data_IF_384791347757
#
_entry.id   IF_384791347757
#
_cell.length_a   1.000
_cell.length_b   1.000
_cell.length_c   1.000
_cell.angle_alpha   90.00
_cell.angle_beta   90.00
_cell.angle_gamma   90.00
#
_symmetry.space_group_name_H-M   'P 1'
#
loop_
_entity.id
_entity.type
_entity.pdbx_description
1 polymer ?
#
# COMPACT_ATOMS: atom_id res chain seq x y z
N UNK A 1 -16.69 25.39 17.13
CA UNK A 1 -16.21 24.22 18.06
C UNK A 1 -17.60 23.32 18.76
N UNK A 2 -18.26 24.35 19.64
CA UNK A 2 -19.26 23.42 21.10
C UNK A 2 -20.10 22.76 20.29
N UNK A 3 -20.68 22.89 18.96
CA UNK A 3 -21.87 22.38 18.33
C UNK A 3 -20.68 20.92 18.03
N UNK A 4 -20.04 21.03 17.46
CA UNK A 4 -19.35 19.79 16.62
C UNK A 4 -18.98 18.97 17.88
N UNK A 5 -18.80 19.30 18.96
CA UNK A 5 -17.83 18.64 19.98
C UNK A 5 -19.47 17.45 20.37
N UNK A 6 -20.39 18.04 20.12
CA UNK A 6 -21.73 17.42 21.22
C UNK A 6 -22.54 16.11 19.46
N UNK A 7 -22.29 16.71 18.50
CA UNK A 7 -22.78 15.58 17.71
C UNK A 7 -22.18 14.62 17.51
N UNK A 8 -20.62 14.59 17.32
CA UNK A 8 -19.63 14.05 17.57
C UNK A 8 -20.01 12.69 19.00
N UNK A 9 -19.77 13.51 19.97
CA UNK A 9 -19.99 12.42 21.30
C UNK A 9 -21.65 11.80 21.54
N UNK A 10 -22.33 12.56 20.95
CA UNK A 10 -24.20 11.64 20.35
C UNK A 10 -23.77 10.72 19.49
N UNK A 11 -22.94 10.86 18.69
CA UNK A 11 -22.65 9.58 17.35
C UNK A 11 -22.24 8.27 18.08
N UNK A 12 -21.26 8.53 19.04
CA UNK A 12 -19.75 7.90 19.92
C UNK A 12 -21.20 7.12 20.71
N UNK A 13 -22.18 7.69 21.29
CA UNK A 13 -22.84 7.25 22.25
C UNK A 13 -23.90 6.15 21.54
N UNK A 14 -24.71 7.03 20.39
CA UNK A 14 -25.76 5.98 19.62
C UNK A 14 -24.71 4.57 18.77
N UNK A 15 -23.78 4.47 18.46
CA UNK A 15 -23.01 3.61 18.40
C UNK A 15 -22.74 2.22 19.27
N UNK A 16 -22.40 3.32 20.53
CA UNK A 16 -22.35 2.13 22.03
C UNK A 16 -23.26 1.70 22.09
N UNK A 17 -24.39 2.20 22.24
CA UNK A 17 -25.75 1.77 22.65
C UNK A 17 -26.71 0.72 21.55
N UNK A 18 -26.28 0.98 20.14
CA UNK A 18 -26.58 0.45 19.37
C UNK A 18 -25.82 -1.22 19.34
N UNK A 19 -24.58 -1.51 19.80
CA UNK A 19 -23.55 -2.55 19.98
C UNK A 19 -23.78 -2.92 21.49
N UNK A 20 -24.46 -2.14 22.94
CA UNK A 20 -24.95 -2.99 23.62
C UNK A 20 -25.96 -3.78 23.34
N UNK A 21 -26.52 -3.96 22.94
CA UNK A 21 -28.47 -3.91 22.47
C UNK A 21 -28.38 -5.51 21.16
N UNK A 22 -26.55 -5.87 20.82
CA UNK A 22 -26.83 -6.67 19.97
C UNK A 22 -25.78 -8.05 20.68
N UNK A 23 -25.43 -7.65 22.20
CA UNK A 23 -24.92 -8.71 22.86
C UNK A 23 -25.73 -9.66 23.70
N UNK A 24 -26.11 -10.60 22.39
CA UNK A 24 -26.34 -12.22 23.30
C UNK A 24 -25.06 -12.65 23.65
N UNK A 25 -25.28 -13.67 25.05
CA UNK A 25 -23.98 -14.43 25.42
C UNK A 25 -23.08 -14.64 24.96
N UNK A 26 -22.07 -14.20 24.84
CA UNK A 26 -20.99 -13.67 23.48
C UNK A 26 -19.29 -13.84 24.55
N UNK A 27 -18.57 -15.07 23.41
CA UNK A 27 -17.19 -15.00 23.56
C UNK A 27 -16.81 -13.14 24.17
N UNK A 28 -15.77 -12.80 24.66
CA UNK A 28 -15.66 -12.05 25.19
C UNK A 28 -15.53 -10.91 23.69
N UNK A 29 -15.74 -9.86 23.38
CA UNK A 29 -15.41 -8.94 22.89
C UNK A 29 -14.15 -8.31 23.05
N UNK A 30 -13.07 -8.41 21.87
CA UNK A 30 -12.11 -7.76 22.06
C UNK A 30 -11.80 -5.94 21.24
N UNK A 31 -11.57 -5.02 22.46
CA UNK A 31 -11.32 -3.87 21.90
C UNK A 31 -9.91 -3.09 22.20
N UNK A 32 -10.11 -2.13 21.81
CA UNK A 32 -8.93 -1.25 22.25
C UNK A 32 -8.34 -0.13 21.62
N UNK A 33 -7.34 0.91 21.84
CA UNK A 33 -6.83 1.97 21.19
C UNK A 33 -5.41 2.00 20.87
N UNK A 34 -5.27 2.82 19.68
CA UNK A 34 -4.04 2.62 19.13
C UNK A 34 -3.76 4.02 18.50
N UNK A 35 -2.40 4.47 19.45
CA UNK A 35 -1.90 5.64 18.80
C UNK A 35 -0.50 5.76 17.99
N UNK A 36 -0.76 6.09 17.28
CA UNK A 36 0.43 6.43 16.41
C UNK A 36 0.94 7.70 15.98
N UNK A 37 2.41 7.98 16.03
CA UNK A 37 3.03 9.56 15.30
C UNK A 37 3.78 8.90 14.61
N UNK A 38 3.56 9.96 13.66
CA UNK A 38 4.59 9.61 12.55
C UNK A 38 5.08 11.49 12.60
N UNK A 39 6.45 11.65 12.27
CA UNK A 39 7.26 12.83 12.66
C UNK A 39 8.46 12.21 11.13
N UNK A 40 8.43 13.18 9.82
CA UNK A 40 8.78 13.03 8.64
C UNK A 40 9.82 14.80 8.38
N UNK A 41 10.99 14.28 8.07
CA UNK A 41 11.85 15.29 7.90
C UNK A 41 12.34 14.98 6.82
N UNK A 42 12.18 15.96 5.71
CA UNK A 42 12.78 16.04 4.28
C UNK A 42 13.28 17.19 4.09
N UNK A 43 14.89 17.06 3.78
CA UNK A 43 16.04 18.51 3.53
C UNK A 43 16.29 17.86 2.03
N UNK A 44 15.90 19.23 1.34
CA UNK A 44 16.97 19.49 -0.17
C UNK A 44 17.89 20.33 -0.20
N UNK A 45 18.73 20.30 -0.92
CA UNK A 45 20.21 20.66 -1.47
C UNK A 45 20.03 22.43 -1.53
N UNK A 46 18.84 22.66 -2.03
CA UNK A 46 18.04 23.98 -2.48
C UNK A 46 17.41 24.90 -1.96
N UNK A 47 16.73 24.04 -1.04
CA UNK A 47 15.46 24.95 -0.11
C UNK A 47 15.39 24.55 0.99
N UNK A 48 15.01 25.48 1.96
CA UNK A 48 14.44 25.36 3.12
C UNK A 48 14.23 23.51 3.28
N UNK A 49 14.32 22.55 4.45
CA UNK A 49 13.43 21.07 4.94
C UNK A 49 11.82 21.25 4.89
N UNK A 50 11.11 20.80 4.62
CA UNK A 50 9.86 20.09 4.82
C UNK A 50 9.88 19.74 6.13
N UNK A 51 8.56 19.40 6.60
CA UNK A 51 8.31 19.27 8.04
C UNK A 51 7.37 18.55 7.86
N UNK A 52 6.69 17.32 8.22
CA UNK A 52 5.88 16.74 8.59
C UNK A 52 5.35 16.00 9.73
N UNK A 53 4.13 16.01 10.54
CA UNK A 53 3.52 15.37 11.78
C UNK A 53 2.49 14.93 10.89
N UNK A 54 2.02 13.30 11.20
CA UNK A 54 1.22 12.89 11.64
C UNK A 54 0.77 12.14 13.05
N UNK A 55 -0.63 12.78 13.48
CA UNK A 55 -0.77 11.61 14.85
C UNK A 55 -2.13 11.19 14.65
N UNK A 56 -2.12 10.01 14.64
CA UNK A 56 -3.54 9.35 14.49
C UNK A 56 -3.79 8.32 15.97
N UNK A 57 -5.11 9.18 16.32
CA UNK A 57 -5.70 7.80 17.52
C UNK A 57 -6.68 6.58 16.58
N UNK A 58 -6.64 5.75 16.87
CA UNK A 58 -7.54 4.39 16.33
C UNK A 58 -8.31 3.87 17.84
N UNK A 59 -9.58 3.70 17.27
CA UNK A 59 -10.83 3.22 18.16
C UNK A 59 -11.14 1.67 17.66
N UNK A 60 -10.33 0.55 18.00
CA UNK A 60 -10.92 -0.90 17.69
C UNK A 60 -11.73 -1.66 18.20
N UNK A 61 -12.66 -2.42 17.42
CA UNK A 61 -13.61 -3.65 18.25
C UNK A 61 -13.74 -5.13 17.12
N UNK A 62 -13.43 -6.09 17.97
CA UNK A 62 -13.64 -7.31 17.48
C UNK A 62 -14.46 -7.97 17.98
N UNK A 63 -15.90 -8.18 17.69
CA UNK A 63 -17.35 -8.90 17.79
C UNK A 63 -17.26 -10.59 17.45
N UNK A 64 -16.67 -12.07 18.28
CA UNK A 64 -17.10 -13.02 17.54
C UNK A 64 -18.79 -13.50 17.75
N UNK A 65 -18.44 -14.27 16.46
CA UNK A 65 -20.25 -14.41 16.11
C UNK A 65 -20.16 -15.85 16.54
N UNK A 66 -19.34 -16.69 16.68
CA UNK A 66 -19.21 -18.14 16.96
C UNK A 66 -18.12 -18.48 18.31
N UNK A 67 -18.21 -19.44 19.12
CA UNK A 67 -17.77 -19.80 20.03
C UNK A 67 -16.04 -20.26 19.49
N UNK A 68 -15.87 -20.45 17.79
CA UNK A 68 -14.67 -20.88 17.49
C UNK A 68 -13.48 -19.48 17.36
N UNK A 69 -14.50 -18.33 17.31
CA UNK A 69 -13.74 -17.18 17.04
C UNK A 69 -13.88 -17.20 15.61
N UNK A 70 -13.97 -17.96 14.81
CA UNK A 70 -13.73 -17.88 12.90
C UNK A 70 -14.82 -17.56 12.19
N UNK A 71 -15.95 -17.21 13.13
CA UNK A 71 -17.02 -15.73 11.95
C UNK A 71 -16.99 -14.50 13.63
N UNK A 72 -16.66 -13.29 12.89
CA UNK A 72 -16.71 -12.38 13.57
C UNK A 72 -16.77 -10.72 12.89
N UNK A 73 -17.63 -10.30 13.47
CA UNK A 73 -17.04 -8.56 12.88
C UNK A 73 -16.25 -7.53 13.72
N UNK A 74 -15.42 -6.83 12.82
CA UNK A 74 -14.76 -6.30 13.05
C UNK A 74 -14.88 -4.54 12.41
N UNK A 75 -14.46 -3.64 13.51
CA UNK A 75 -14.21 -2.05 13.12
C UNK A 75 -12.98 -1.50 13.56
N UNK A 76 -13.12 -0.26 12.98
CA UNK A 76 -12.21 0.54 13.49
C UNK A 76 -12.19 1.65 12.62
N UNK A 77 -12.47 2.73 13.60
CA UNK A 77 -12.36 4.38 13.62
C UNK A 77 -10.97 5.43 14.01
N UNK A 78 -11.39 5.96 13.09
CA UNK A 78 -9.53 7.07 13.60
C UNK A 78 -10.11 8.08 13.04
N UNK A 79 -9.21 8.99 13.88
CA UNK A 79 -9.49 10.12 14.26
C UNK A 79 -7.60 10.25 13.68
N UNK A 80 -7.04 11.61 12.53
CA UNK A 80 -6.10 11.65 12.16
C UNK A 80 -5.73 13.38 11.97
N UNK A 81 -4.90 13.46 13.17
CA UNK A 81 -3.98 15.21 12.59
C UNK A 81 -2.82 14.90 12.15
N UNK A 82 -2.91 15.95 10.66
CA UNK A 82 -2.12 15.91 9.96
C UNK A 82 -1.14 17.23 9.99
N UNK A 83 -0.42 17.92 10.19
CA UNK A 83 0.79 18.84 10.24
C UNK A 83 1.70 19.24 8.87
N UNK A 84 1.90 19.71 7.93
CA UNK A 84 2.33 20.06 6.79
C UNK A 84 2.90 21.22 6.61
N UNK A 85 3.93 21.07 6.58
CA UNK A 85 4.99 22.53 6.89
C UNK A 85 6.21 22.20 5.50
N UNK A 86 5.75 22.82 4.33
CA UNK A 86 6.55 22.75 3.35
C UNK A 86 7.47 24.04 2.97
N UNK A 87 8.32 24.33 2.45
CA UNK A 87 9.17 25.34 1.88
C UNK A 87 8.33 26.62 1.35
N UNK A 88 8.40 27.64 1.88
CA UNK A 88 8.01 28.79 1.50
C UNK A 88 6.11 28.88 1.45
N UNK A 89 5.60 28.17 2.24
CA UNK A 89 4.44 27.91 2.39
C UNK A 89 4.46 28.55 3.78
N UNK A 90 3.01 28.53 4.06
CA UNK A 90 1.97 28.35 5.30
C UNK A 90 2.29 27.02 5.91
N UNK A 91 2.46 26.94 6.88
CA UNK A 91 2.11 25.48 7.69
C UNK A 91 -0.01 25.20 7.39
N UNK A 92 0.04 24.07 7.12
CA UNK A 92 -1.18 23.47 6.63
C UNK A 92 -1.62 22.81 8.04
N UNK A 93 -2.44 22.52 8.25
CA UNK A 93 -3.32 21.54 9.36
C UNK A 93 -4.55 20.77 8.78
N UNK A 94 -4.52 19.80 9.02
CA UNK A 94 -5.82 18.52 8.19
C UNK A 94 -6.32 18.10 9.58
N UNK A 95 -7.38 17.84 9.48
CA UNK A 95 -8.50 16.43 11.01
C UNK A 95 -9.30 16.12 10.36
N UNK A 96 -8.81 14.68 9.99
CA UNK A 96 -10.07 14.14 9.68
C UNK A 96 -10.62 12.92 10.26
N UNK A 97 -11.74 12.72 10.49
CA UNK A 97 -12.51 11.18 11.15
C UNK A 97 -12.33 9.84 9.78
N UNK A 98 -11.99 8.83 10.06
CA UNK A 98 -12.24 7.96 9.15
C UNK A 98 -12.83 6.79 9.75
N UNK A 99 -13.08 6.13 8.97
CA UNK A 99 -13.78 4.74 9.00
C UNK A 99 -12.56 3.58 8.84
N UNK A 100 -11.32 3.17 8.54
CA UNK A 100 -10.70 2.18 8.27
C UNK A 100 -11.15 0.77 8.32
N UNK A 101 -12.06 0.15 8.89
CA UNK A 101 -12.08 -1.05 8.84
C UNK A 101 -13.87 -1.46 9.65
N UNK A 102 -14.70 -2.04 8.66
CA UNK A 102 -16.31 -2.52 8.85
C UNK A 102 -16.50 -3.80 8.23
N UNK A 103 -15.82 -4.56 8.72
CA UNK A 103 -15.42 -6.32 8.17
C UNK A 103 -16.64 -7.25 9.06
N UNK A 104 -17.09 -8.04 8.27
CA UNK A 104 -17.54 -9.09 8.70
C UNK A 104 -16.40 -10.20 8.35
N UNK A 105 -16.42 -11.47 8.57
CA UNK A 105 -15.00 -12.39 8.35
C UNK A 105 -15.41 -13.71 8.51
N UNK A 106 -15.45 -14.98 7.89
CA UNK A 106 -16.38 -15.84 7.75
C UNK A 106 -14.89 -16.77 7.33
N UNK A 107 -14.41 -17.87 8.52
CA UNK A 107 -13.95 -18.86 7.93
C UNK A 107 -14.55 -20.12 8.23
N UNK A 108 -14.55 -21.30 7.60
CA UNK A 108 -15.28 -22.30 8.33
C UNK A 108 -14.02 -23.64 7.41
N UNK A 109 -13.67 -24.31 8.34
CA UNK A 109 -12.94 -25.45 8.02
C UNK A 109 -13.76 -26.48 7.50
N UNK A 110 -12.99 -27.38 6.62
CA UNK A 110 -13.78 -27.95 5.75
C UNK A 110 -12.92 -29.70 6.23
N UNK A 111 -13.36 -30.66 5.52
CA UNK A 111 -12.72 -32.13 5.84
C UNK A 111 -11.61 -32.09 4.90
N UNK A 112 -10.37 -32.59 5.22
CA UNK A 112 -9.15 -32.85 4.80
C UNK A 112 -8.42 -31.43 4.70
N UNK A 113 -8.78 -30.81 5.65
CA UNK A 113 -7.84 -29.65 5.84
C UNK A 113 -8.24 -28.84 4.85
N UNK A 114 -9.14 -28.73 3.98
CA UNK A 114 -9.56 -27.53 3.08
C UNK A 114 -10.26 -26.51 4.16
N UNK A 115 -10.24 -25.26 3.60
CA UNK A 115 -11.08 -23.93 4.35
C UNK A 115 -11.99 -22.95 3.51
N UNK A 116 -12.75 -22.89 3.62
CA UNK A 116 -13.25 -21.25 3.12
C UNK A 116 -13.51 -20.44 3.91
N UNK A 117 -12.99 -19.09 3.01
CA UNK A 117 -12.91 -17.49 3.83
C UNK A 117 -13.82 -17.27 3.26
N UNK A 118 -14.75 -16.48 3.71
CA UNK A 118 -15.32 -14.93 3.36
C UNK A 118 -15.32 -13.79 4.09
N UNK A 119 -15.01 -12.84 3.58
CA UNK A 119 -15.08 -11.32 3.84
C UNK A 119 -16.38 -10.51 3.50
N UNK A 120 -16.43 -9.13 3.71
CA UNK A 120 -17.48 -8.36 3.25
C UNK A 120 -17.49 -7.48 4.11
N UNK A 121 -17.45 -6.01 3.48
CA UNK A 121 -17.33 -4.86 4.39
C UNK A 121 -16.32 -4.02 3.37
N UNK A 122 -15.74 -2.72 4.38
CA UNK A 122 -14.59 -1.93 4.75
C UNK A 122 -13.36 -2.61 4.93
N UNK A 123 -12.07 -2.85 4.35
CA UNK A 123 -10.65 -3.33 4.70
C UNK A 123 -10.13 -2.96 3.78
N UNK A 124 -8.81 -3.39 4.06
CA UNK A 124 -7.36 -3.04 3.58
C UNK A 124 -7.25 -4.86 2.26
N UNK A 125 -7.19 -4.06 1.19
CA UNK A 125 -7.17 -5.49 0.10
C UNK A 125 -5.44 -4.98 -0.65
N UNK A 126 -5.24 -5.52 -1.17
CA UNK A 126 -3.86 -5.68 -2.12
C UNK A 126 -3.83 -6.55 -3.45
N UNK A 127 -3.40 -6.25 -4.30
CA UNK A 127 -3.08 -7.12 -5.46
C UNK A 127 -1.80 -8.20 -5.15
N UNK A 128 -1.44 -8.74 -5.61
CA UNK A 128 -0.35 -10.20 -5.55
C UNK A 128 0.76 -9.40 -5.43
N UNK A 129 1.44 -8.30 -5.56
CA UNK A 129 2.25 -7.34 -5.61
C UNK A 129 2.67 -6.70 -4.80
N UNK A 130 1.46 -5.81 -4.41
CA UNK A 130 1.09 -4.87 -3.19
C UNK A 130 1.34 -3.65 -4.16
N UNK A 131 1.81 -3.25 -5.59
CA UNK A 131 2.15 -2.66 -6.52
C UNK A 131 1.40 -1.68 -7.36
N UNK A 132 0.42 -2.85 -7.89
CA UNK A 132 -0.96 -2.27 -8.66
C UNK A 132 -1.87 -1.18 -7.50
N UNK A 133 -2.40 -2.51 -6.34
CA UNK A 133 -3.25 -2.15 -5.61
C UNK A 133 -3.15 -2.40 -4.63
N UNK A 134 -2.88 -1.60 -3.41
CA UNK A 134 -3.02 -1.68 -2.17
C UNK A 134 -3.48 -0.42 -1.50
N UNK A 135 -5.20 -0.89 -0.67
CA UNK A 135 -5.82 0.01 -0.36
C UNK A 135 -7.01 -0.26 0.05
N UNK A 136 -7.43 0.63 1.29
CA UNK A 136 -9.31 0.31 1.62
C UNK A 136 -10.08 0.04 0.96
N UNK A 137 -11.08 -0.96 0.91
CA UNK A 137 -12.32 -1.17 -0.68
C UNK A 137 -13.36 -1.62 0.37
N UNK A 138 -14.32 -1.00 -0.47
CA UNK A 138 -15.73 -1.75 0.33
C UNK A 138 -16.65 -2.59 -0.11
N UNK A 139 -16.25 -3.98 0.05
CA UNK A 139 -16.56 -5.21 -1.38
C UNK A 139 -16.27 -6.25 -0.06
N UNK A 140 -16.16 -7.28 -0.94
CA UNK A 140 -15.95 -8.69 -0.59
C UNK A 140 -15.38 -9.94 -1.09
N UNK A 141 -14.80 -10.65 -0.35
CA UNK A 141 -13.92 -11.74 -0.96
C UNK A 141 -14.56 -13.15 -1.02
N UNK A 142 -14.10 -14.05 -1.50
CA UNK A 142 -14.13 -15.62 -1.21
C UNK A 142 -12.72 -15.64 -1.32
N UNK A 143 -12.44 -16.73 -0.55
CA UNK A 143 -10.97 -17.36 -1.04
C UNK A 143 -11.19 -19.05 -0.18
N UNK A 144 -10.83 -19.84 -1.28
CA UNK A 144 -11.12 -21.32 -0.77
C UNK A 144 -9.18 -21.89 -0.86
N UNK A 145 -8.88 -22.88 0.10
CA UNK A 145 -7.96 -23.36 0.04
C UNK A 145 -8.33 -24.88 -0.05
N UNK A 146 -7.78 -25.22 -0.97
CA UNK A 146 -7.66 -26.77 -1.07
C UNK A 146 -6.30 -27.71 -0.47
N UNK A 147 -5.54 -26.82 0.28
CA UNK A 147 -4.47 -27.65 0.46
C UNK A 147 -3.21 -27.22 -0.63
N UNK A 148 -3.47 -27.82 -1.71
CA UNK A 148 -2.92 -27.92 -2.95
C UNK A 148 -2.86 -26.40 -4.02
N UNK A 149 -3.78 -25.63 -3.80
CA UNK A 149 -4.03 -24.55 -4.42
C UNK A 149 -5.16 -23.91 -3.19
N UNK A 150 -5.06 -22.21 -3.79
CA UNK A 150 -5.57 -21.26 -3.22
C UNK A 150 -6.48 -20.55 -4.13
N UNK A 151 -7.11 -20.23 -4.09
CA UNK A 151 -8.31 -19.42 -5.24
C UNK A 151 -9.06 -18.52 -4.46
N UNK A 152 -8.82 -17.67 -4.91
CA UNK A 152 -8.94 -16.13 -4.49
C UNK A 152 -10.15 -15.41 -5.47
N UNK A 153 -11.14 -14.93 -5.31
CA UNK A 153 -11.99 -13.92 -5.63
C UNK A 153 -12.81 -12.17 -4.70
N UNK A 154 -12.17 -11.43 -5.73
CA UNK A 154 -12.70 -10.43 -5.01
C UNK A 154 -13.49 -9.40 -5.67
N UNK A 155 -14.59 -8.76 -5.00
CA UNK A 155 -15.18 -7.61 -6.20
C UNK A 155 -15.12 -6.48 -4.77
N UNK A 156 -15.16 -5.14 -5.42
CA UNK A 156 -15.47 -4.11 -4.43
C UNK A 156 -15.55 -3.18 -5.03
N UNK A 157 -15.57 -1.95 -4.09
CA UNK A 157 -16.28 -0.50 -5.03
C UNK A 157 -14.75 0.64 -4.24
N UNK A 158 -14.17 1.42 -4.84
CA UNK A 158 -13.11 1.81 -3.84
C UNK A 158 -13.20 3.28 -3.12
N UNK A 159 -14.96 3.01 -2.56
CA UNK A 159 -14.95 3.75 -1.42
C UNK A 159 -16.37 4.75 -1.22
N UNK A 160 -16.93 3.88 -0.65
CA UNK A 160 -18.58 5.08 -1.00
C UNK A 160 -18.63 6.39 0.41
N UNK A 161 -17.35 6.35 0.95
CA UNK A 161 -16.56 7.51 1.48
C UNK A 161 -15.48 7.60 1.48
N UNK A 162 -15.31 9.19 0.89
CA UNK A 162 -13.85 9.58 0.48
C UNK A 162 -12.81 9.39 1.87
N UNK A 163 -12.22 8.16 1.80
CA UNK A 163 -11.23 7.86 3.27
C UNK A 163 -10.12 8.90 2.51
N UNK A 164 -9.28 9.04 3.36
CA UNK A 164 -8.10 10.08 3.22
C UNK A 164 -6.94 8.84 2.70
N UNK A 165 -7.08 7.68 3.67
CA UNK A 165 -6.17 6.90 3.26
C UNK A 165 -6.18 6.25 1.86
N UNK A 166 -7.38 6.78 0.88
CA UNK A 166 -7.61 5.91 -0.72
C UNK A 166 -6.79 7.05 -1.38
N UNK A 167 -5.78 7.10 -2.14
CA UNK A 167 -5.21 7.23 -3.13
C UNK A 167 -5.29 6.47 -4.24
N UNK A 168 -5.61 7.01 -5.56
CA UNK A 168 -6.18 6.09 -6.46
C UNK A 168 -5.30 7.34 -7.55
N UNK A 169 -4.80 6.55 -8.43
CA UNK A 169 -3.92 7.55 -10.06
C UNK A 169 -5.05 7.28 -10.96
N UNK A 170 -5.18 8.19 -11.20
CA UNK A 170 -6.22 8.43 -12.29
C UNK A 170 -5.34 8.56 -13.83
N UNK A 171 -5.59 8.63 -14.77
CA UNK A 171 -4.70 7.89 -16.21
C UNK A 171 -3.68 9.52 -16.29
N UNK A 172 -3.88 10.29 -15.87
CA UNK A 172 -3.06 11.61 -16.35
C UNK A 172 -2.49 12.15 -14.79
N UNK A 173 -1.98 10.86 -14.17
CA UNK A 173 -0.73 10.49 -13.31
C UNK A 173 -1.02 12.03 -12.18
N UNK A 174 -2.33 12.24 -11.86
CA UNK A 174 -2.70 13.34 -10.80
C UNK A 174 -3.34 11.97 -9.88
N UNK A 175 -2.29 11.84 -8.20
CA UNK A 175 -3.42 11.42 -7.29
C UNK A 175 -4.31 11.99 -7.46
N UNK A 176 -5.74 11.40 -6.98
CA UNK A 176 -6.45 12.01 -6.14
C UNK A 176 -6.55 12.69 -4.80
N UNK A 177 -6.34 14.19 -5.01
CA UNK A 177 -6.13 15.19 -3.79
C UNK A 177 -7.17 14.79 -2.88
N UNK A 178 -7.20 14.34 -1.88
CA UNK A 178 -8.45 14.95 -0.62
C UNK A 178 -8.41 16.05 -0.95
N UNK A 179 -9.60 16.73 -1.32
CA UNK A 179 -10.22 18.06 -1.32
C UNK A 179 -10.50 18.20 -0.02
N UNK A 180 -10.05 19.35 1.15
CA UNK A 180 -10.19 19.88 2.35
C UNK A 180 -11.54 20.64 2.25
N UNK A 181 -12.19 20.82 1.19
CA UNK A 181 -13.55 21.10 1.31
C UNK A 181 -14.44 20.37 1.02
N UNK A 182 -14.39 19.13 0.76
CA UNK A 182 -14.92 18.30 0.56
C UNK A 182 -14.95 16.65 1.30
N UNK A 183 -14.99 17.19 2.47
CA UNK A 183 -14.21 15.98 3.74
C UNK A 183 -15.52 14.62 3.58
N UNK A 184 -16.11 14.63 2.88
CA UNK A 184 -16.97 13.23 3.00
C UNK A 184 -18.21 12.88 1.65
N UNK A 185 -17.36 13.49 0.74
CA UNK A 185 -17.45 12.77 -0.93
C UNK A 185 -17.59 11.78 -1.14
N UNK A 186 -18.28 11.03 -2.03
CA UNK A 186 -17.91 9.81 -2.25
C UNK A 186 -16.77 9.62 -3.18
N UNK A 187 -15.99 8.75 -2.87
CA UNK A 187 -14.85 8.95 -4.00
C UNK A 187 -14.69 8.27 -5.48
N UNK A 188 -13.90 8.49 -6.38
CA UNK A 188 -14.26 8.23 -7.72
C UNK A 188 -14.75 7.08 -7.88
N UNK A 189 -15.60 6.53 -8.44
CA UNK A 189 -15.98 5.08 -9.22
C UNK A 189 -15.85 4.41 -9.41
N UNK A 190 -14.76 3.61 -8.97
CA UNK A 190 -14.01 2.69 -9.87
C UNK A 190 -14.83 1.35 -8.80
N UNK A 191 -14.89 0.91 -10.19
CA UNK A 191 -15.02 -1.25 -9.81
C UNK A 191 -13.95 -1.84 -9.71
N UNK A 192 -13.70 -2.93 -8.85
CA UNK A 192 -12.94 -3.44 -8.39
C UNK A 192 -13.14 -5.17 -8.39
N UNK A 193 -11.93 -6.06 -9.25
CA UNK A 193 -12.44 -7.03 -9.68
C UNK A 193 -10.51 -7.97 -9.50
N UNK A 194 -10.81 -8.86 -8.75
CA UNK A 194 -9.46 -9.54 -8.52
C UNK A 194 -9.80 -11.16 -8.32
N UNK A 195 -8.97 -11.55 -9.48
CA UNK A 195 -9.26 -13.29 -9.16
C UNK A 195 -7.34 -13.40 -9.38
N UNK A 196 -7.30 -14.74 -8.20
CA UNK A 196 -5.96 -15.58 -8.14
C UNK A 196 -6.57 -16.31 -8.04
N UNK A 197 -5.06 -17.56 -8.51
CA UNK A 197 -4.85 -18.54 -7.55
C UNK A 197 -3.34 -18.65 -7.78
N UNK A 198 -3.18 -19.49 -6.43
CA UNK A 198 -2.15 -19.95 -5.95
C UNK A 198 -1.55 -21.34 -6.00
N UNK A 199 -0.59 -21.83 -6.19
CA UNK A 199 -0.14 -23.22 -6.29
C UNK A 199 0.71 -23.57 -5.25
N UNK A 200 0.49 -23.64 -4.25
CA UNK A 200 2.01 -23.84 -4.00
C UNK A 200 2.65 -25.08 -3.54
N UNK A 201 3.93 -25.33 -3.54
CA UNK A 201 3.98 -26.60 -3.22
C UNK A 201 4.30 -27.48 -4.05
N UNK A 202 4.34 -27.09 -5.58
CA UNK A 202 4.34 -26.98 -6.75
C UNK A 202 5.47 -28.97 -6.99
N UNK A 203 6.66 -28.03 -7.05
CA UNK A 203 8.15 -28.60 -7.06
C UNK A 203 9.09 -28.13 -6.28
N UNK A 204 9.46 -28.95 -5.36
CA UNK A 204 10.78 -29.00 -4.58
C UNK A 204 10.51 -27.59 -3.65
N UNK A 205 9.13 -27.20 -2.85
CA UNK A 205 8.36 -26.39 -2.44
C UNK A 205 8.45 -24.70 -3.13
N UNK A 206 8.37 -24.82 -4.89
CA UNK A 206 8.30 -23.29 -5.03
C UNK A 206 6.89 -23.39 -5.59
N UNK A 207 6.63 -22.20 -5.58
CA UNK A 207 4.97 -21.45 -5.41
C UNK A 207 4.99 -20.81 -6.60
N UNK A 208 3.74 -20.94 -7.55
CA UNK A 208 3.45 -20.50 -8.54
C UNK A 208 1.93 -19.67 -8.33
N UNK A 209 2.04 -18.20 -8.61
CA UNK A 209 0.56 -17.49 -8.44
C UNK A 209 0.46 -16.91 -10.13
N UNK A 210 -0.84 -16.21 -10.21
CA UNK A 210 -1.47 -16.08 -11.14
C UNK A 210 -2.47 -15.20 -10.58
N UNK A 211 -2.36 -13.98 -11.23
CA UNK A 211 -3.60 -13.05 -10.49
C UNK A 211 -4.15 -12.36 -12.30
N UNK A 212 -5.34 -11.97 -11.97
CA UNK A 212 -5.99 -10.97 -13.35
C UNK A 212 -6.65 -10.14 -12.00
N UNK A 213 -6.60 -8.69 -12.11
CA UNK A 213 -6.96 -7.70 -11.48
C UNK A 213 -7.62 -6.56 -12.19
N UNK A 214 -8.67 -5.91 -12.17
CA UNK A 214 -9.09 -5.25 -12.96
C UNK A 214 -9.67 -4.52 -12.68
N UNK A 215 -9.79 -2.54 -13.20
CA UNK A 215 -10.20 -1.52 -12.38
C UNK A 215 -11.26 -1.12 -13.62
N UNK A 216 -12.33 -1.02 -13.53
CA UNK A 216 -13.21 -0.41 -14.10
C UNK A 216 -14.15 0.79 -13.61
N UNK A 217 -13.95 2.18 -14.98
CA UNK A 217 -14.32 3.22 -14.44
C UNK A 217 -16.27 3.02 -14.79
N UNK A 218 -16.36 3.46 -13.61
CA UNK A 218 -18.29 3.98 -13.84
C UNK A 218 -18.28 5.21 -13.80
N UNK A 219 -18.89 5.76 -14.94
CA UNK A 219 -19.16 7.03 -15.42
C UNK A 219 -19.83 7.82 -14.47
N UNK A 220 -18.94 9.00 -13.63
CA UNK A 220 -19.77 9.51 -12.96
C UNK A 220 -19.87 11.23 -13.80
N UNK A 221 -20.55 11.47 -12.90
CA UNK A 221 -21.63 12.95 -13.47
C UNK A 221 -20.54 14.32 -13.83
N UNK A 222 -18.99 13.81 -13.34
CA UNK A 222 -18.13 15.09 -13.50
C UNK A 222 -17.03 14.67 -15.01
N UNK A 223 -17.58 14.34 -16.19
CA UNK A 223 -17.01 14.63 -17.44
C UNK A 223 -15.82 14.27 -17.94
N UNK A 224 -14.48 13.78 -16.46
CA UNK A 224 -13.31 13.65 -16.84
C UNK A 224 -12.53 12.34 -16.48
N UNK A 225 -13.54 11.31 -16.09
CA UNK A 225 -13.07 10.24 -15.64
C UNK A 225 -13.74 9.11 -16.35
N UNK A 226 -14.44 9.50 -17.13
CA UNK A 226 -15.04 8.42 -18.45
C UNK A 226 -14.06 7.76 -19.40
N UNK A 227 -14.16 6.51 -19.00
CA UNK A 227 -13.06 5.69 -19.84
C UNK A 227 -12.02 5.00 -19.57
N UNK A 228 -11.52 5.15 -18.52
CA UNK A 228 -10.05 4.72 -17.73
C UNK A 228 -10.19 3.63 -17.22
N UNK A 229 -10.72 2.82 -18.32
CA UNK A 229 -10.52 0.79 -17.98
C UNK A 229 -9.08 0.35 -17.43
N UNK A 230 -8.63 -0.43 -16.93
CA UNK A 230 -7.33 -0.83 -16.48
C UNK A 230 -7.58 -2.64 -16.18
N UNK A 231 -6.23 -3.39 -16.61
CA UNK A 231 -6.78 -4.85 -16.30
C UNK A 231 -5.26 -4.88 -16.55
N UNK A 232 -5.09 -5.87 -15.16
CA UNK A 232 -3.40 -6.42 -14.89
C UNK A 232 -3.59 -7.71 -15.21
N UNK A 233 -2.50 -8.39 -15.84
CA UNK A 233 -2.13 -9.66 -15.32
C UNK A 233 -0.87 -10.24 -14.78
N UNK A 234 -0.40 -10.48 -13.51
CA UNK A 234 0.59 -10.80 -12.38
C UNK A 234 0.62 -11.97 -12.81
N UNK A 235 1.99 -12.37 -12.97
CA UNK A 235 2.44 -13.77 -12.80
C UNK A 235 3.57 -13.88 -11.77
N UNK A 236 3.36 -14.80 -10.62
CA UNK A 236 4.54 -15.02 -9.44
C UNK A 236 5.23 -16.21 -9.56
N UNK A 237 6.35 -15.94 -9.02
CA UNK A 237 7.12 -17.29 -8.58
C UNK A 237 8.15 -16.60 -7.24
N UNK A 238 8.14 -18.01 -6.64
CA UNK A 238 8.49 -17.79 -5.26
C UNK A 238 9.23 -19.06 -4.65
N UNK A 239 10.24 -19.00 -3.71
CA UNK A 239 10.84 -20.80 -3.27
C UNK A 239 12.15 -20.66 -2.79
N UNK A 240 12.18 -21.88 -2.39
CA UNK A 240 13.93 -21.84 -1.96
C UNK A 240 14.63 -22.53 -2.94
N UNK A 241 15.74 -21.68 -3.23
CA UNK A 241 17.26 -22.13 -4.44
C UNK A 241 17.73 -22.96 -3.38
N UNK A 242 17.84 -22.77 -2.13
CA UNK A 242 18.59 -23.65 -1.20
C UNK A 242 18.24 -23.37 0.16
N UNK A 243 18.55 -24.52 1.31
CA UNK A 243 18.16 -24.00 2.53
C UNK A 243 18.08 -22.55 3.44
N UNK A 244 19.25 -21.74 2.74
CA UNK A 244 19.33 -20.54 3.21
C UNK A 244 19.00 -19.67 2.62
N UNK A 245 18.68 -19.88 0.76
CA UNK A 245 18.40 -19.17 -0.21
C UNK A 245 17.07 -19.06 -0.98
N UNK A 246 16.77 -17.78 -0.88
CA UNK A 246 14.71 -17.75 -1.80
C UNK A 246 14.88 -16.49 -2.40
N UNK A 247 14.10 -17.25 -3.50
CA UNK A 247 14.01 -15.97 -4.46
C UNK A 247 12.34 -15.58 -4.77
N UNK A 248 12.29 -14.75 -5.08
CA UNK A 248 10.81 -14.05 -5.76
C UNK A 248 11.15 -13.44 -6.87
N UNK A 249 10.29 -13.65 -7.83
CA UNK A 249 10.15 -13.14 -9.16
C UNK A 249 8.58 -13.02 -9.67
N UNK A 250 8.70 -11.52 -10.03
CA UNK A 250 6.86 -11.12 -10.65
C UNK A 250 6.88 -10.78 -11.77
N UNK A 251 5.93 -10.79 -12.71
CA UNK A 251 5.78 -10.05 -13.97
C UNK A 251 4.33 -9.52 -13.71
N UNK A 252 4.06 -8.07 -14.15
CA UNK A 252 2.57 -7.68 -13.95
C UNK A 252 2.26 -6.91 -15.72
N UNK A 253 1.57 -7.50 -16.49
CA UNK A 253 1.38 -6.51 -17.82
C UNK A 253 -0.11 -5.53 -17.49
N UNK A 254 0.04 -4.47 -17.45
CA UNK A 254 -1.19 -3.65 -17.12
C UNK A 254 -1.51 -3.66 -19.07
N UNK A 255 -2.68 -3.26 -18.76
CA UNK A 255 -3.58 -2.55 -20.18
C UNK A 255 -4.40 -1.41 -19.91
N UNK A 256 -4.31 -0.66 -20.47
CA UNK A 256 -4.88 0.82 -20.45
C UNK A 256 -5.69 1.48 -21.59
N UNK A 257 -7.09 1.49 -21.51
CA UNK A 257 -8.13 2.15 -22.48
C UNK A 257 -9.06 3.32 -21.96
N UNK A 258 -8.46 4.46 -22.55
CA UNK A 258 -9.08 5.42 -21.89
C UNK A 258 -9.94 6.70 -22.80
N UNK A 259 -10.42 5.48 -24.00
CA UNK A 259 -11.47 5.83 -24.93
C UNK A 259 -11.08 7.10 -25.59
N UNK A 260 -9.93 7.01 -26.02
CA UNK A 260 -9.45 8.17 -27.16
C UNK A 260 -7.99 7.99 -27.54
N UNK A 261 -7.13 7.55 -26.67
CA UNK A 261 -5.60 6.86 -27.54
C UNK A 261 -5.72 5.38 -27.67
N UNK A 262 -4.98 4.52 -28.35
CA UNK A 262 -4.77 3.34 -28.90
C UNK A 262 -4.65 2.59 -27.22
N UNK A 263 -4.90 1.55 -27.25
CA UNK A 263 -4.47 0.62 -26.15
C UNK A 263 -2.90 1.03 -25.50
N UNK A 264 -3.26 1.00 -24.06
CA UNK A 264 -1.29 1.06 -24.32
C UNK A 264 -1.29 -0.11 -22.73
N UNK A 265 0.12 -0.49 -22.99
CA UNK A 265 0.14 -1.48 -22.46
C UNK A 265 1.96 -1.57 -22.20
N UNK A 266 1.87 -1.29 -20.40
CA UNK A 266 2.87 -1.80 -19.66
C UNK A 266 3.61 -2.74 -18.69
N UNK A 267 4.60 -2.72 -18.46
CA UNK A 267 5.05 -3.84 -17.94
C UNK A 267 5.43 -4.02 -16.55
N UNK A 268 5.79 -4.16 -15.09
CA UNK A 268 5.78 -3.93 -14.03
C UNK A 268 7.10 -5.47 -13.82
N UNK A 269 8.11 -5.40 -13.72
CA UNK A 269 8.98 -6.43 -13.38
C UNK A 269 9.39 -6.79 -11.85
N UNK A 270 9.37 -7.36 -11.01
CA UNK A 270 10.52 -7.26 -9.78
C UNK A 270 10.95 -8.80 -9.78
N UNK A 271 12.15 -8.63 -8.82
CA UNK A 271 13.04 -10.06 -8.41
C UNK A 271 13.84 -9.73 -7.43
N UNK A 272 13.81 -10.72 -6.65
CA UNK A 272 14.81 -10.78 -5.13
C UNK A 272 15.50 -11.65 -5.32
N UNK A 273 16.41 -12.17 -4.54
CA UNK A 273 17.33 -13.53 -3.84
C UNK A 273 17.69 -12.52 -2.39
N UNK A 274 17.21 -13.92 -1.76
CA UNK A 274 17.30 -13.12 0.06
C UNK A 274 18.26 -15.07 0.33
N UNK A 275 19.20 -14.10 0.56
CA UNK A 275 20.65 -14.90 1.58
C UNK A 275 20.07 -15.08 2.82
N UNK A 276 20.13 -15.88 3.98
CA UNK A 276 20.43 -16.28 5.11
C UNK A 276 21.03 -16.82 5.90
N UNK A 277 22.52 -15.92 5.97
CA UNK A 277 24.12 -16.48 6.32
C UNK A 277 23.75 -16.68 7.73
N UNK A 278 22.86 -16.09 8.42
CA UNK A 278 22.67 -16.37 10.31
C UNK A 278 21.65 -16.41 10.29
N UNK A 279 20.74 -17.29 11.18
CA UNK A 279 19.40 -16.78 11.73
C UNK A 279 18.80 -14.91 12.24
N UNK A 280 19.88 -14.22 12.59
CA UNK A 280 19.95 -13.22 12.95
C UNK A 280 19.90 -11.76 11.71
N UNK A 281 20.52 -12.73 10.84
CA UNK A 281 21.18 -11.93 9.26
C UNK A 281 20.34 -11.98 7.95
N UNK A 282 19.79 -10.99 7.29
CA UNK A 282 19.10 -11.37 6.15
C UNK A 282 20.20 -10.30 5.17
N UNK A 283 20.12 -10.44 3.93
CA UNK A 283 20.82 -10.47 2.66
C UNK A 283 20.19 -10.35 1.81
N UNK A 284 19.77 -9.13 1.20
CA UNK A 284 19.06 -9.46 -0.25
C UNK A 284 19.26 -8.61 -1.15
N UNK A 285 19.37 -8.89 -2.65
CA UNK A 285 19.49 -8.10 -3.47
C UNK A 285 18.24 -8.24 -4.28
N UNK A 286 17.78 -7.12 -4.86
CA UNK A 286 16.14 -6.84 -5.73
C UNK A 286 16.65 -5.86 -6.72
N UNK A 287 15.74 -6.52 -7.80
CA UNK A 287 15.45 -5.16 -8.82
C UNK A 287 14.35 -4.93 -9.10
N UNK A 288 13.54 -4.20 -9.62
CA UNK A 288 12.68 -3.95 -9.99
C UNK A 288 12.62 -3.11 -11.39
N UNK A 289 11.74 -3.14 -12.45
CA UNK A 289 11.88 -2.80 -13.82
C UNK A 289 10.00 -2.22 -13.78
N UNK A 290 9.85 -1.08 -14.48
CA UNK A 290 8.39 -0.18 -14.78
C UNK A 290 9.13 0.27 -16.03
N UNK A 291 8.30 -0.22 -16.99
CA UNK A 291 8.57 -0.31 -18.03
C UNK A 291 8.13 1.82 -18.58
N UNK A 292 8.83 2.54 -19.48
CA UNK A 292 8.79 3.68 -19.60
C UNK A 292 8.34 3.73 -21.26
N UNK A 293 8.26 4.41 -21.95
CA UNK A 293 7.46 4.88 -23.54
C UNK A 293 8.10 4.52 -23.81
N UNK A 294 8.82 3.15 -24.50
CA UNK A 294 9.70 2.48 -25.54
C UNK A 294 9.46 1.81 -26.52
N UNK A 295 9.86 1.73 -27.36
CA UNK A 295 9.25 0.20 -28.24
C UNK A 295 7.39 0.51 -28.71
N UNK A 296 7.29 -0.62 -27.76
CA UNK A 296 6.26 -1.34 -28.01
C UNK A 296 5.43 -1.15 -26.83
N UNK A 297 6.27 -0.77 -25.65
CA UNK A 297 5.45 -0.62 -24.33
C UNK A 297 5.34 0.93 -23.81
N UNK A 298 4.30 0.94 -23.37
CA UNK A 298 4.02 2.40 -22.88
C UNK A 298 4.43 2.38 -21.10
N UNK A 299 4.26 3.45 -20.50
CA UNK A 299 4.68 3.58 -19.15
C UNK A 299 3.68 2.96 -18.15
N UNK A 300 4.35 1.88 -17.31
CA UNK A 300 3.40 1.21 -16.51
C UNK A 300 2.58 2.17 -15.49
N UNK A 301 1.49 1.66 -15.26
CA UNK A 301 0.73 2.80 -14.33
C UNK A 301 0.41 2.20 -13.54
N UNK A 302 0.33 2.03 -11.91
CA UNK A 302 -0.30 1.48 -10.24
C UNK A 302 -2.03 2.03 -10.80
N UNK A 303 -2.53 1.55 -9.84
CA UNK A 303 -3.94 2.18 -9.88
C UNK A 303 -4.10 2.93 -8.43
N UNK A 304 -3.27 2.42 -7.48
CA UNK A 304 -2.71 3.21 -5.88
C UNK A 304 -1.12 3.68 -5.85
N UNK A 305 -1.06 4.59 -5.76
CA UNK A 305 0.38 4.91 -5.52
C UNK A 305 1.38 3.81 -4.98
N UNK A 306 2.32 3.57 -4.97
CA UNK A 306 3.19 2.68 -4.71
C UNK A 306 4.71 3.25 -4.12
N UNK A 307 5.30 3.45 -3.16
CA UNK A 307 6.88 3.71 -3.13
C UNK A 307 7.66 2.95 -3.63
N UNK A 308 8.02 3.22 -4.74
CA UNK A 308 8.96 2.69 -5.25
C UNK A 308 10.95 2.97 -5.33
N UNK A 309 10.85 4.26 -4.36
CA UNK A 309 11.68 4.95 -4.01
C UNK A 309 11.42 6.02 -3.24
N UNK A 310 12.53 6.00 -1.87
CA UNK A 310 12.05 6.53 -0.56
C UNK A 310 12.16 8.25 -0.71
N UNK A 311 13.02 8.76 -2.00
CA UNK A 311 14.23 9.49 -1.76
C UNK A 311 13.73 10.62 -3.17
N UNK A 312 12.67 10.21 -3.96
CA UNK A 312 12.05 10.61 -5.08
C UNK A 312 11.01 11.08 -4.82
N UNK A 313 10.58 12.76 -5.27
CA UNK A 313 9.26 13.38 -5.06
C UNK A 313 8.22 12.40 -5.67
N UNK A 314 8.40 11.90 -6.50
CA UNK A 314 7.15 11.03 -7.73
C UNK A 314 7.83 9.68 -7.31
N UNK A 315 7.31 8.64 -6.21
CA UNK A 315 7.94 7.07 -6.54
C UNK A 315 6.95 6.19 -6.80
N UNK A 316 6.26 6.63 -7.90
CA UNK A 316 5.33 6.01 -8.74
C UNK A 316 6.08 4.60 -9.49
N UNK A 317 5.84 3.46 -9.18
CA UNK A 317 6.17 2.06 -9.84
C UNK A 317 5.68 2.38 -11.73
N UNK A 318 6.21 3.78 -12.30
CA UNK A 318 6.25 3.79 -13.49
C UNK A 318 7.45 4.67 -14.05
N UNK A 319 8.06 4.13 -15.36
CA UNK A 319 9.41 4.66 -15.85
C UNK A 319 10.43 4.53 -15.36
N UNK A 320 10.63 3.32 -14.40
CA UNK A 320 11.53 3.36 -13.06
C UNK A 320 12.31 2.36 -13.55
N UNK A 321 14.25 1.96 -13.36
CA UNK A 321 14.48 0.99 -13.35
C UNK A 321 15.09 1.09 -11.70
N UNK A 322 15.18 0.29 -10.73
CA UNK A 322 15.73 -0.14 -9.71
C UNK A 322 16.74 -1.31 -9.44
N UNK A 323 17.99 -1.50 -8.82
CA UNK A 323 18.77 -2.54 -8.52
C UNK A 323 19.27 -1.91 -7.43
N UNK A 324 19.42 -2.81 -6.30
CA UNK A 324 19.92 -2.47 -4.99
C UNK A 324 20.19 -4.04 -4.28
N UNK A 325 20.77 -3.39 -2.91
CA UNK A 325 21.51 -4.47 -2.04
C UNK A 325 20.41 -3.80 -1.01
N UNK A 326 20.49 -4.87 0.35
CA UNK A 326 19.74 -4.46 1.69
C UNK A 326 20.09 -5.56 2.35
N UNK A 327 20.97 -5.61 3.72
CA UNK A 327 20.77 -6.45 4.66
C UNK A 327 19.60 -5.89 6.18
N UNK A 328 19.58 -7.15 6.92
CA UNK A 328 18.46 -6.97 7.90
C UNK A 328 19.01 -7.75 9.02
N UNK A 329 19.29 -7.30 10.05
CA UNK A 329 19.60 -7.74 11.84
C UNK A 329 19.05 -7.72 12.54
N UNK A 330 18.79 -8.68 13.42
CA UNK A 330 17.67 -9.15 14.64
C UNK A 330 18.73 -9.23 15.77
N UNK A 331 19.35 -8.78 15.96
CA UNK A 331 20.35 -9.20 17.24
C UNK A 331 19.41 -9.82 18.47
N UNK A 332 18.26 -9.12 18.81
CA UNK A 332 17.44 -9.92 19.53
C UNK A 332 15.64 -9.43 19.23
N UNK A 333 14.88 -9.95 19.58
CA UNK A 333 13.41 -10.63 19.09
C UNK A 333 12.90 -9.11 19.55
N UNK A 334 13.18 -8.02 19.69
CA UNK A 334 12.59 -6.68 19.90
C UNK A 334 12.94 -6.12 19.16
N UNK A 335 14.11 -6.24 18.63
CA UNK A 335 15.47 -5.18 17.93
C UNK A 335 15.56 -5.34 16.44
N UNK A 336 15.38 -4.69 15.58
CA UNK A 336 15.53 -5.34 13.76
C UNK A 336 16.60 -3.95 13.23
N UNK A 337 17.60 -4.26 12.75
CA UNK A 337 18.00 -3.27 12.41
C UNK A 337 18.19 -3.13 10.75
N UNK A 338 17.71 -2.97 9.84
CA UNK A 338 18.00 -2.34 8.33
C UNK A 338 19.03 -1.31 7.27
N UNK A 339 19.08 -2.22 6.73
CA UNK A 339 20.45 -0.90 5.81
C UNK A 339 20.72 -1.63 4.28
N UNK A 340 20.40 -0.45 3.28
CA UNK A 340 20.22 -1.02 2.31
C UNK A 340 21.01 0.34 0.63
N UNK A 341 21.36 0.50 0.19
CA UNK A 341 21.69 0.74 -1.33
C UNK A 341 20.85 0.60 -2.58
N UNK A 342 20.25 1.45 -3.32
CA UNK A 342 19.65 0.87 -4.84
C UNK A 342 20.41 2.23 -5.67
N UNK A 343 20.38 1.55 -6.81
CA UNK A 343 21.17 2.36 -8.28
C UNK A 343 19.89 2.52 -8.37
N UNK A 344 19.52 3.66 -9.24
CA UNK A 344 18.11 4.35 -9.61
C UNK A 344 18.32 5.12 -11.42
N UNK A 345 17.49 4.37 -12.11
CA UNK A 345 17.74 4.44 -13.40
C UNK A 345 16.11 4.94 -14.25
N UNK A 346 16.11 6.18 -14.79
CA UNK A 346 14.80 6.10 -15.39
C UNK A 346 14.70 5.87 -16.57
N UNK A 347 13.70 5.46 -17.14
CA UNK A 347 13.26 5.03 -18.69
C UNK A 347 12.59 6.38 -19.21
N UNK A 348 12.77 6.32 -20.67
CA UNK A 348 11.91 7.06 -21.46
C UNK A 348 10.59 7.35 -20.96
N UNK A 349 10.18 8.20 -20.88
CA UNK A 349 8.86 8.70 -21.12
C UNK A 349 8.32 10.13 -21.97
N UNK A 350 7.49 9.46 -23.36
CA UNK A 350 7.50 10.96 -24.13
C UNK A 350 5.91 11.79 -23.45
N UNK A 351 4.90 10.80 -22.39
CA UNK A 351 4.02 11.59 -22.02
C UNK A 351 4.01 13.03 -21.01
N UNK A 352 5.23 12.83 -20.40
CA UNK A 352 5.10 13.87 -19.69
C UNK A 352 6.27 15.05 -19.82
N UNK A 353 6.06 16.18 -20.30
CA UNK A 353 6.55 17.23 -20.86
C UNK A 353 6.88 17.79 -19.71
N UNK A 354 7.15 17.92 -18.70
CA UNK A 354 7.71 17.98 -17.33
C UNK A 354 9.02 17.33 -17.04
N UNK A 355 8.86 15.65 -17.88
CA UNK A 355 10.29 14.89 -17.44
C UNK A 355 11.03 14.76 -18.85
N UNK A 356 10.62 15.72 -19.50
CA UNK A 356 11.69 15.69 -21.00
C UNK A 356 12.74 16.71 -20.60
N UNK A 357 13.20 16.98 -19.57
CA UNK A 357 14.33 18.05 -19.35
C UNK A 357 15.17 16.79 -18.41
N UNK A 358 14.43 15.57 -18.00
CA UNK A 358 15.44 14.95 -17.25
C UNK A 358 15.86 13.42 -17.85
N UNK A 359 15.35 13.56 -19.14
CA UNK A 359 15.26 11.95 -19.99
C UNK A 359 16.24 13.07 -21.43
N UNK A 360 17.19 12.29 -21.14
CA UNK A 360 17.95 12.72 -22.49
C UNK A 360 17.61 11.47 -23.84
N UNK A 361 18.00 11.90 -25.18
CA UNK A 361 17.32 11.00 -26.26
C UNK A 361 17.62 9.41 -26.13
N UNK A 362 18.36 9.26 -24.73
CA UNK A 362 18.99 7.53 -24.46
C UNK A 362 17.22 6.88 -24.13
N UNK A 363 17.31 5.71 -24.34
CA UNK A 363 16.08 4.71 -23.71
C UNK A 363 15.95 4.81 -22.24
N UNK A 364 17.31 5.08 -21.64
CA UNK A 364 17.65 4.61 -19.96
C UNK A 364 18.45 5.60 -19.96
N UNK A 365 18.57 6.62 -18.87
CA UNK A 365 19.44 7.34 -18.35
C UNK A 365 19.67 6.96 -16.91
N UNK A 366 21.09 7.34 -15.91
CA UNK A 366 21.08 6.83 -14.53
C UNK A 366 20.79 8.40 -14.07
N UNK A 367 19.72 7.99 -12.99
CA UNK A 367 18.98 8.68 -12.10
C UNK A 367 19.41 9.49 -10.79
N UNK A 368 20.51 8.08 -9.94
CA UNK A 368 20.80 8.56 -8.95
C UNK A 368 20.83 7.40 -7.96
N UNK A 369 21.91 7.47 -6.54
CA UNK A 369 22.15 6.32 -5.73
C UNK A 369 21.14 6.76 -4.27
N UNK A 370 20.76 6.12 -3.93
CA UNK A 370 19.79 5.95 -3.03
C UNK A 370 20.69 5.12 -1.64
N UNK A 371 20.77 5.63 -0.66
CA UNK A 371 20.92 4.33 0.93
C UNK A 371 20.24 4.48 1.78
N UNK A 372 19.71 3.92 2.22
CA UNK A 372 18.67 3.80 3.97
C UNK A 372 19.12 2.78 4.66
N UNK A 373 19.00 3.74 6.35
CA UNK A 373 19.23 2.92 7.50
C UNK A 373 17.48 3.00 8.06
N UNK A 374 17.62 1.71 8.93
CA UNK A 374 16.37 1.54 9.54
C UNK A 374 16.75 1.29 10.61
N UNK A 375 15.91 1.36 12.06
CA UNK A 375 15.70 1.14 13.15
C UNK A 375 14.58 0.54 13.96
N UNK A 376 14.07 -0.64 14.23
CA UNK A 376 12.53 -0.82 14.66
C UNK A 376 12.62 -1.49 16.01
N UNK A 377 12.10 -1.06 17.34
CA UNK A 377 12.58 -1.25 18.33
C UNK A 377 11.34 -1.49 19.07
N UNK A 378 10.83 -2.89 19.64
CA UNK A 378 9.46 -3.41 20.25
C UNK A 378 10.09 -2.99 21.77
N UNK A 379 9.95 -1.78 22.31
CA UNK A 379 10.68 -1.38 23.63
C UNK A 379 9.35 -2.11 24.91
N UNK A 380 8.17 -1.95 24.62
CA UNK A 380 7.18 -3.05 25.69
C UNK A 380 6.56 -3.74 24.66
N UNK A 381 5.69 -4.70 25.04
CA UNK A 381 4.21 -5.46 24.56
C UNK A 381 3.58 -4.40 23.72
N UNK A 382 3.40 -2.92 24.47
CA UNK A 382 2.18 -2.32 23.22
C UNK A 382 3.08 -1.10 22.95
N UNK A 383 4.59 -0.81 23.14
CA UNK A 383 4.93 0.38 22.59
C UNK A 383 6.29 -0.06 21.91
N UNK A 384 5.98 0.33 20.24
CA UNK A 384 7.17 0.05 18.93
C UNK A 384 7.56 1.53 19.07
N UNK A 385 8.90 1.84 18.09
CA UNK A 385 9.47 2.69 18.17
C UNK A 385 10.15 2.43 16.69
N UNK A 386 10.42 3.30 15.83
CA UNK A 386 10.69 3.32 14.40
C UNK A 386 11.41 4.73 14.16
N UNK A 387 12.49 4.23 14.07
CA UNK A 387 13.44 5.44 12.65
C UNK A 387 13.79 5.06 11.87
N UNK A 388 14.18 5.51 10.35
CA UNK A 388 14.36 5.39 9.11
C UNK A 388 15.22 6.65 8.53
N UNK A 389 16.09 6.90 8.23
CA UNK A 389 17.14 7.54 7.70
C UNK A 389 17.22 7.47 5.91
N UNK A 390 17.31 8.44 5.58
CA UNK A 390 17.63 7.98 3.78
C UNK A 390 18.48 9.21 3.32
N UNK A 391 19.11 9.13 2.01
CA UNK A 391 19.44 9.82 1.40
C UNK A 391 20.04 9.57 -0.12
N UNK A 392 19.44 10.75 -1.26
CA UNK A 392 19.74 10.35 -2.40
C UNK A 392 20.36 10.88 -3.44
N UNK A 393 21.48 10.56 -3.60
CA UNK A 393 22.46 10.92 -4.51
C UNK A 393 22.09 11.39 -6.03
N UNK A 394 21.47 11.92 -6.64
CA UNK A 394 20.76 12.60 -7.55
C UNK A 394 22.03 12.97 -8.81
N UNK A 395 22.38 11.97 -9.73
CA UNK A 395 23.39 12.88 -11.10
C UNK A 395 22.81 14.12 -11.19
N UNK A 396 21.97 14.54 -11.25
CA UNK A 396 21.44 16.25 -11.10
C UNK A 396 21.40 17.19 -9.73
N UNK A 397 22.22 17.90 -9.25
CA UNK A 397 22.12 18.19 -7.89
C UNK A 397 20.88 18.87 -7.14
N UNK A 398 19.71 19.64 -8.51
CA UNK A 398 18.40 19.97 -8.35
C UNK A 398 17.07 18.87 -7.28
N UNK A 399 18.11 17.75 -7.43
CA UNK A 399 17.12 16.06 -6.84
C UNK A 399 17.57 15.84 -5.77
N UNK A 400 18.57 16.44 -5.15
CA UNK A 400 19.20 15.88 -4.03
C UNK A 400 18.29 15.82 -2.54
N UNK A 401 18.09 14.47 -1.84
CA UNK A 401 16.77 14.69 -1.05
C UNK A 401 17.30 13.66 0.22
N UNK A 402 17.16 14.12 1.19
CA UNK A 402 17.01 13.23 2.21
C UNK A 402 16.02 13.51 3.41
N UNK A 403 15.78 12.51 4.20
CA UNK A 403 14.94 12.15 5.50
C UNK A 403 15.27 11.47 6.17
N UNK A 404 14.39 12.07 7.11
CA UNK A 404 14.29 11.20 8.69
C UNK A 404 12.78 11.15 8.83
N UNK A 405 12.43 10.00 9.08
CA UNK A 405 11.17 9.12 9.27
C UNK A 405 11.46 8.74 10.73
N UNK A 406 11.03 9.21 12.06
CA UNK A 406 10.43 8.88 13.62
C UNK A 406 8.85 8.51 13.40
N UNK A 407 8.96 7.42 13.93
CA UNK A 407 7.31 6.68 14.48
C UNK A 407 7.37 5.98 15.67
N UNK A 408 6.20 6.21 16.13
CA UNK A 408 5.96 5.27 17.45
C UNK A 408 4.56 4.89 17.31
N UNK A 409 4.29 3.95 17.79
CA UNK A 409 3.29 3.25 17.92
C UNK A 409 2.71 2.77 19.42
N UNK A 410 1.33 2.95 20.18
CA UNK A 410 1.17 2.68 20.97
C UNK A 410 0.26 1.94 20.95
N UNK A 411 0.14 0.59 21.56
CA UNK A 411 -1.03 -0.18 21.18
C UNK A 411 -1.82 -0.52 23.02
N UNK A 412 -2.96 0.11 22.88
CA UNK A 412 -4.17 -0.10 24.40
C UNK A 412 -4.69 -1.17 24.45
#
# INVERSE_FOLDING_TARGET
MKRMIITSAKLCMILGTVLCSVCAPAAAADYGITLDNTTKYSGHKVREPDLSQKDKASLWFKVPLNNAGTTYFAAEGSYLFDYEKKYDQKANTTHILDLNLFKFNMTDAMPQGRTLNLAAGRYQTADLTGAVFAQYCDGGHVQYNSGTSIIKAFGGYTGFLNAHNVTMLNGKHSSFKFDNDKKYDFASPYFILNYSVTLPNIIAQQTVSLEFFSMLGVDGTNGNNSGNNRLYATLAFNGPIASNLFYLASTTFGIEEDGKDPVQVGNLSKASLTLYPAKILSLTAAALYASGDHGKLSPFKGFTSGTACYALSDPEYTSLIKAGLSASLKPVRSLLFGAGADAVFWCKNETNNTTKSFYGDDAVSYAGFQWFVSANWQVFSDLKLGANAYHFFADKEAQVNSGLVLKAVLAL
#
